data_IF_143896805138
#
_entry.id   IF_143896805138
#
_cell.length_a   1.000
_cell.length_b   1.000
_cell.length_c   1.000
_cell.angle_alpha   90.00
_cell.angle_beta   90.00
_cell.angle_gamma   90.00
#
_symmetry.space_group_name_H-M   'P 1'
#
loop_
_entity.id
_entity.type
_entity.pdbx_description
1 polymer ?
#
# COMPACT_ATOMS: atom_id res chain seq x y z
N UNK A 1 27.88 -12.19 5.71
CA UNK A 1 26.93 -11.47 6.54
C UNK A 1 27.43 -9.89 6.42
N UNK A 2 26.70 -9.20 6.03
CA UNK A 2 27.11 -7.24 5.52
C UNK A 2 26.72 -6.93 7.28
N UNK A 3 28.09 -6.09 7.83
CA UNK A 3 27.60 -5.49 8.82
C UNK A 3 26.22 -4.07 9.01
N UNK A 4 25.87 -3.90 10.05
CA UNK A 4 24.38 -3.13 10.04
C UNK A 4 25.32 -2.00 9.20
N UNK A 5 24.89 -1.02 8.72
CA UNK A 5 25.22 0.05 8.68
C UNK A 5 24.79 0.90 10.03
N UNK A 6 25.66 1.59 10.26
CA UNK A 6 24.96 2.08 11.95
C UNK A 6 23.95 3.01 11.90
N UNK A 7 23.13 2.69 12.75
CA UNK A 7 22.17 3.25 13.58
C UNK A 7 20.65 2.75 12.85
N UNK A 8 20.53 1.41 11.91
CA UNK A 8 19.16 0.60 11.73
C UNK A 8 19.05 -0.77 12.33
N UNK A 9 18.37 -0.75 13.16
CA UNK A 9 17.19 -1.81 14.25
C UNK A 9 17.61 -3.44 13.38
N UNK A 10 18.24 -4.58 14.18
CA UNK A 10 18.93 -5.41 13.91
C UNK A 10 17.34 -6.22 13.11
N UNK A 11 16.46 -6.02 13.69
CA UNK A 11 15.26 -6.81 12.76
C UNK A 11 14.65 -6.22 11.44
N UNK A 12 15.09 -5.44 11.36
CA UNK A 12 14.62 -4.64 10.11
C UNK A 12 15.73 -5.90 9.03
N UNK A 13 16.92 -6.25 9.71
CA UNK A 13 17.96 -7.10 8.07
C UNK A 13 17.55 -8.18 8.38
N UNK A 14 16.09 -8.88 8.92
CA UNK A 14 15.74 -9.96 8.47
C UNK A 14 14.37 -9.67 7.58
N UNK A 15 13.79 -9.15 7.64
CA UNK A 15 12.73 -8.26 6.48
C UNK A 15 13.10 -8.90 5.03
N UNK A 16 12.06 -9.67 4.13
CA UNK A 16 12.62 -9.55 2.94
C UNK A 16 12.45 -8.31 2.34
N UNK A 17 13.06 -8.50 0.76
CA UNK A 17 12.51 -7.88 -0.67
C UNK A 17 11.20 -7.55 -0.13
N UNK A 18 10.51 -6.80 -0.74
CA UNK A 18 8.76 -6.66 -0.71
C UNK A 18 8.46 -5.22 -1.02
N UNK A 19 6.71 -5.04 -1.18
CA UNK A 19 6.73 -3.95 -1.39
C UNK A 19 6.17 -3.42 -0.12
N UNK A 20 6.60 -2.43 0.30
CA UNK A 20 6.55 -1.80 1.66
C UNK A 20 5.74 -0.30 1.42
N UNK A 21 5.15 -0.14 2.65
CA UNK A 21 3.96 0.78 2.55
C UNK A 21 4.38 1.44 4.23
N UNK A 22 3.86 2.99 3.92
CA UNK A 22 4.16 4.19 5.18
C UNK A 22 2.26 4.76 4.81
N UNK A 23 1.69 4.44 6.38
CA UNK A 23 0.23 5.44 6.42
C UNK A 23 0.84 6.12 7.68
N UNK A 24 0.65 7.18 7.31
CA UNK A 24 0.55 8.54 8.50
C UNK A 24 -0.17 9.49 8.68
N UNK A 25 -0.70 10.12 9.80
CA UNK A 25 -1.63 11.14 9.95
C UNK A 25 -0.87 11.75 10.87
N UNK A 26 -1.44 13.47 11.17
CA UNK A 26 -0.49 14.46 11.73
C UNK A 26 -1.99 15.05 12.87
N UNK A 27 -1.40 15.76 13.34
CA UNK A 27 -2.60 16.62 14.34
C UNK A 27 -2.48 18.34 13.69
N UNK A 28 -3.26 17.96 13.30
CA UNK A 28 -3.77 19.26 12.30
C UNK A 28 -3.66 20.57 13.66
N UNK A 29 -3.81 20.59 14.61
CA UNK A 29 -3.89 21.86 15.34
C UNK A 29 -1.86 22.09 15.39
N UNK A 30 -1.37 20.75 16.34
CA UNK A 30 0.00 21.38 16.14
C UNK A 30 0.73 21.91 14.97
N UNK A 31 0.05 21.22 13.72
CA UNK A 31 0.29 22.37 12.58
C UNK A 31 -0.03 23.46 12.19
N UNK A 32 -1.04 24.08 12.60
CA UNK A 32 -1.45 25.28 12.62
C UNK A 32 -1.13 26.19 13.77
N UNK A 33 -1.55 26.06 14.74
CA UNK A 33 -1.43 26.68 16.34
C UNK A 33 -0.45 27.45 15.88
N UNK A 34 -0.29 28.66 16.49
CA UNK A 34 0.97 29.64 16.26
C UNK A 34 1.96 28.99 17.28
N UNK A 35 3.35 29.36 16.95
CA UNK A 35 4.09 29.23 17.96
C UNK A 35 3.58 29.31 19.81
N UNK A 36 4.07 28.72 21.22
CA UNK A 36 4.80 27.66 20.77
C UNK A 36 4.16 26.25 20.14
N UNK A 37 2.66 26.61 20.51
CA UNK A 37 1.92 25.85 20.51
C UNK A 37 1.68 24.57 19.29
N UNK A 38 2.20 25.24 18.16
CA UNK A 38 2.48 24.44 16.74
C UNK A 38 3.22 25.56 15.92
N UNK A 39 3.22 24.91 14.73
CA UNK A 39 4.07 25.59 13.53
C UNK A 39 3.61 26.97 12.75
N UNK A 40 2.24 27.48 13.09
CA UNK A 40 1.37 28.81 12.35
C UNK A 40 1.33 28.25 11.48
N UNK A 41 0.98 27.40 10.10
CA UNK A 41 0.94 27.26 8.83
C UNK A 41 -0.45 27.38 8.36
N UNK A 42 -0.42 28.62 7.71
CA UNK A 42 -1.78 29.36 7.34
C UNK A 42 -2.48 28.16 5.88
N UNK A 43 -1.43 27.21 5.66
CA UNK A 43 -2.00 26.67 4.49
C UNK A 43 -0.62 25.14 4.91
N UNK A 44 -1.26 24.12 5.30
CA UNK A 44 -1.03 22.51 5.20
C UNK A 44 -0.11 22.35 3.94
N UNK A 45 -0.82 22.59 2.93
CA UNK A 45 -0.63 21.63 1.30
C UNK A 45 0.79 21.96 0.96
N UNK A 46 1.49 23.04 0.99
CA UNK A 46 2.86 23.31 0.59
C UNK A 46 3.74 21.81 1.45
N UNK A 47 3.63 21.90 2.70
CA UNK A 47 4.66 20.57 3.39
C UNK A 47 3.98 19.57 3.34
N UNK A 48 2.91 19.14 3.02
CA UNK A 48 2.13 17.77 2.38
C UNK A 48 2.80 17.50 1.45
N UNK A 49 3.15 18.59 0.83
CA UNK A 49 3.56 18.51 -0.59
C UNK A 49 5.21 18.14 -1.13
N UNK A 50 5.49 19.13 0.07
CA UNK A 50 7.37 18.64 0.31
C UNK A 50 7.77 16.93 1.00
N UNK A 51 6.60 16.30 1.87
CA UNK A 51 6.64 15.13 1.90
C UNK A 51 6.58 13.96 1.42
N UNK A 52 5.19 14.13 0.35
CA UNK A 52 5.10 13.82 -1.04
C UNK A 52 6.49 13.53 -1.68
N UNK A 53 7.24 14.69 -2.13
CA UNK A 53 7.89 14.69 -2.90
C UNK A 53 9.18 14.23 -2.29
N UNK A 54 9.57 14.26 -0.98
CA UNK A 54 10.48 13.16 -0.27
C UNK A 54 10.13 11.74 -0.58
N UNK A 55 9.07 11.22 -0.08
CA UNK A 55 8.70 9.69 -0.65
C UNK A 55 8.85 9.70 -2.31
N UNK A 56 8.13 10.27 -3.17
CA UNK A 56 8.60 10.36 -4.12
C UNK A 56 9.96 9.96 -5.18
N UNK A 57 11.22 10.77 -4.13
CA UNK A 57 12.54 10.60 -5.03
C UNK A 57 12.77 9.04 -4.71
N UNK A 58 12.47 8.58 -4.16
CA UNK A 58 12.21 7.18 -3.78
C UNK A 58 11.52 6.18 -4.47
N UNK A 59 10.67 6.67 -5.03
CA UNK A 59 10.01 5.69 -6.18
C UNK A 59 8.53 5.18 -5.27
N UNK A 60 8.40 5.89 -4.10
CA UNK A 60 6.71 5.56 -3.37
C UNK A 60 5.60 6.25 -4.34
N UNK A 61 4.91 5.32 -4.36
CA UNK A 61 3.56 5.76 -4.98
C UNK A 61 2.57 5.70 -4.08
N UNK A 62 1.63 6.82 -4.63
CA UNK A 62 0.57 6.97 -3.99
C UNK A 62 -0.44 5.36 -3.72
N UNK A 63 -0.99 5.09 -2.72
CA UNK A 63 -2.04 3.81 -2.82
C UNK A 63 -3.60 4.78 -2.69
N UNK A 64 -3.45 5.01 -1.33
CA UNK A 64 -4.81 5.69 -1.15
C UNK A 64 -4.42 7.26 0.11
N UNK A 65 -4.91 8.19 0.19
CA UNK A 65 -5.05 9.39 0.68
C UNK A 65 -3.56 9.76 1.39
N UNK A 66 -2.87 9.18 2.69
CA UNK A 66 -1.65 9.37 3.48
C UNK A 66 -1.37 8.18 3.37
N UNK A 67 -1.07 7.22 2.49
CA UNK A 67 -0.66 5.76 2.13
C UNK A 67 0.17 5.85 1.04
N UNK A 68 1.30 4.97 1.10
CA UNK A 68 2.52 5.31 0.18
C UNK A 68 2.94 4.38 0.38
N UNK A 69 3.40 3.50 -0.90
CA UNK A 69 4.05 2.01 -1.38
C UNK A 69 5.00 1.98 -2.03
N UNK A 70 6.62 1.31 -2.06
CA UNK A 70 7.23 1.33 -2.75
C UNK A 70 8.00 -0.42 -3.00
N UNK A 71 7.91 -1.15 -4.06
CA UNK A 71 9.09 -2.38 -3.67
C UNK A 71 10.86 -1.99 -3.71
N UNK A 72 11.03 -2.48 -2.58
CA UNK A 72 12.04 -1.85 -1.77
C UNK A 72 12.67 -2.93 -0.81
N UNK A 73 14.28 -2.77 -0.90
CA UNK A 73 14.48 -3.33 0.52
C UNK A 73 14.54 -2.69 2.05
N UNK A 74 14.14 -3.47 2.78
CA UNK A 74 13.93 -2.67 3.97
C UNK A 74 14.64 -1.94 4.57
N UNK A 75 16.12 -1.75 4.32
CA UNK A 75 16.93 -0.76 4.85
C UNK A 75 16.67 1.00 4.14
N UNK A 76 16.17 0.93 2.92
CA UNK A 76 15.75 1.66 1.73
C UNK A 76 14.47 2.62 2.54
N UNK A 77 13.68 1.65 2.79
CA UNK A 77 11.90 1.90 3.53
C UNK A 77 12.41 2.56 4.76
N UNK A 78 13.34 2.15 5.46
CA UNK A 78 13.33 2.57 7.09
C UNK A 78 14.32 3.90 6.86
N UNK A 79 15.26 4.01 5.65
CA UNK A 79 15.97 5.45 5.84
C UNK A 79 14.79 6.62 5.18
N UNK A 80 13.88 6.32 4.11
CA UNK A 80 13.03 7.24 3.91
C UNK A 80 12.20 7.95 4.64
N UNK A 81 12.06 6.70 5.73
CA UNK A 81 10.83 7.11 6.71
C UNK A 81 11.89 8.09 7.90
N UNK A 82 12.67 7.72 7.81
CA UNK A 82 13.84 8.59 8.90
C UNK A 82 14.36 9.91 8.36
N UNK A 83 14.31 9.91 7.38
CA UNK A 83 14.78 11.11 6.29
C UNK A 83 13.28 12.10 6.10
N UNK A 84 11.69 11.85 6.53
CA UNK A 84 11.38 12.45 6.83
C UNK A 84 11.10 13.79 7.75
N UNK A 85 11.79 13.57 8.87
CA UNK A 85 11.93 14.23 9.83
C UNK A 85 12.59 15.67 9.86
N UNK A 86 13.06 15.65 8.45
CA UNK A 86 14.55 16.42 7.89
C UNK A 86 13.22 17.76 6.80
N UNK A 87 12.45 17.27 6.61
CA UNK A 87 11.29 18.11 5.54
C UNK A 87 10.79 19.06 6.53
N UNK A 88 11.44 20.25 5.87
CA UNK A 88 11.03 21.42 6.27
C UNK A 88 9.85 21.77 6.39
N UNK A 89 9.63 22.74 7.94
CA UNK A 89 10.34 22.87 8.76
C UNK A 89 10.88 21.48 9.43
N UNK A 90 12.56 21.79 9.69
CA UNK A 90 12.84 20.91 10.14
C UNK A 90 12.73 20.48 11.58
N UNK A 91 12.08 19.00 11.89
CA UNK A 91 11.46 18.70 13.06
C UNK A 91 9.87 18.65 12.95
N UNK A 92 9.35 19.02 12.39
CA UNK A 92 7.72 19.71 12.05
C UNK A 92 7.03 18.44 11.65
N UNK A 93 7.66 17.22 11.27
CA UNK A 93 7.50 16.28 10.97
C UNK A 93 7.08 15.29 12.06
N UNK A 94 8.21 15.23 12.97
CA UNK A 94 8.06 14.65 14.38
C UNK A 94 7.54 15.05 15.61
N UNK A 95 7.47 16.04 15.20
CA UNK A 95 6.38 17.03 16.56
C UNK A 95 5.07 16.97 16.12
N UNK A 96 4.48 16.67 14.91
CA UNK A 96 2.97 17.06 14.82
C UNK A 96 2.46 15.30 14.39
N UNK A 97 3.24 14.48 14.39
CA UNK A 97 3.19 13.24 13.69
C UNK A 97 2.19 12.55 14.89
N UNK A 98 0.94 11.79 14.13
CA UNK A 98 -0.34 11.63 15.34
C UNK A 98 0.07 10.08 15.27
N UNK A 99 -0.03 9.27 14.07
CA UNK A 99 0.33 7.93 13.94
C UNK A 99 1.25 7.81 13.02
N UNK A 100 1.91 6.63 12.88
CA UNK A 100 2.78 6.26 11.52
C UNK A 100 2.37 4.83 11.95
N UNK A 101 2.03 3.85 10.46
CA UNK A 101 1.51 2.82 10.31
C UNK A 101 2.76 2.04 9.67
N UNK A 102 3.78 1.46 9.38
CA UNK A 102 4.26 0.90 8.67
C UNK A 102 3.55 -0.94 8.07
N UNK A 103 3.88 -1.46 7.27
CA UNK A 103 3.04 -2.43 6.93
C UNK A 103 4.24 -2.79 5.58
N UNK A 104 4.56 -4.20 5.84
CA UNK A 104 4.58 -5.32 4.54
C UNK A 104 3.46 -6.00 3.41
N UNK A 105 3.48 -5.77 2.26
CA UNK A 105 2.64 -6.77 1.48
C UNK A 105 3.92 -7.44 0.69
N UNK A 106 3.36 -8.64 0.60
CA UNK A 106 4.08 -9.73 -0.24
C UNK A 106 3.65 -9.76 -1.62
N UNK A 107 4.81 -9.84 -2.50
CA UNK A 107 5.21 -9.66 -3.61
C UNK A 107 4.18 -10.66 -4.42
N UNK A 108 3.67 -11.55 -3.80
CA UNK A 108 3.13 -12.64 -4.65
C UNK A 108 1.36 -12.14 -4.88
N UNK A 109 1.52 -12.42 -5.91
CA UNK A 109 0.16 -12.15 -6.43
C UNK A 109 -0.56 -13.73 -6.60
N UNK A 110 -2.59 -12.94 -6.23
CA UNK A 110 -3.25 -13.92 -6.34
C UNK A 110 -4.31 -13.99 -7.02
N UNK A 111 -4.38 -14.51 -8.20
CA UNK A 111 -5.12 -15.07 -9.70
C UNK A 111 -6.51 -15.42 -9.05
N UNK A 112 -7.70 -14.59 -8.76
CA UNK A 112 -8.62 -15.64 -8.03
C UNK A 112 -10.09 -15.05 -9.05
N UNK A 113 -9.47 -14.82 -10.82
CA UNK A 113 -10.35 -14.57 -11.98
C UNK A 113 -11.93 -15.54 -12.12
N UNK A 114 -11.29 -16.50 -11.80
CA UNK A 114 -12.19 -17.91 -11.94
C UNK A 114 -12.81 -18.32 -10.90
N UNK A 115 -12.27 -18.37 -9.79
CA UNK A 115 -13.15 -18.28 -8.33
C UNK A 115 -14.17 -17.76 -8.24
N UNK A 116 -14.10 -16.13 -9.31
CA UNK A 116 -15.18 -15.45 -8.43
C UNK A 116 -16.29 -15.09 -9.30
N UNK A 117 -16.08 -15.90 -10.80
CA UNK A 117 -16.92 -16.05 -11.84
C UNK A 117 -18.36 -16.45 -11.53
N UNK A 118 -19.14 -16.48 -12.24
CA UNK A 118 -20.49 -17.19 -12.09
C UNK A 118 -20.34 -18.56 -12.46
N UNK A 119 -20.45 -19.65 -11.48
CA UNK A 119 -20.20 -21.00 -11.70
C UNK A 119 -18.85 -21.54 -10.98
N UNK A 120 -18.08 -20.50 -10.45
CA UNK A 120 -16.74 -20.44 -9.70
C UNK A 120 -17.22 -21.00 -8.62
N UNK A 121 -15.79 -21.11 -7.38
CA UNK A 121 -15.64 -21.86 -6.19
C UNK A 121 -16.39 -20.43 -5.42
N UNK A 122 -16.10 -19.23 -5.59
CA UNK A 122 -16.91 -18.18 -4.65
C UNK A 122 -18.19 -17.82 -5.10
N UNK A 123 -18.85 -18.13 -6.49
CA UNK A 123 -20.08 -17.76 -6.82
C UNK A 123 -20.65 -18.55 -7.23
N UNK A 124 -21.24 -20.28 -6.55
CA UNK A 124 -21.64 -21.11 -7.36
C UNK A 124 -23.08 -21.43 -7.68
N UNK A 125 -23.84 -19.93 -7.25
CA UNK A 125 -25.15 -19.41 -7.94
C UNK A 125 -25.60 -17.59 -7.95
N UNK A 126 -25.67 -17.78 -8.88
CA UNK A 126 -25.75 -15.86 -8.88
C UNK A 126 -26.53 -15.76 -7.67
N UNK A 127 -26.66 -14.54 -6.99
CA UNK A 127 -27.51 -13.54 -6.25
C UNK A 127 -28.79 -12.70 -6.97
N UNK A 128 -29.67 -13.18 -6.51
CA UNK A 128 -31.05 -12.38 -7.42
C UNK A 128 -31.77 -12.95 -8.38
N UNK A 129 -32.53 -12.38 -8.65
CA UNK A 129 -33.47 -12.99 -9.90
C UNK A 129 -32.84 -13.65 -10.92
N UNK A 130 -31.96 -15.01 -11.49
CA UNK A 130 -32.02 -14.96 -12.40
C UNK A 130 -32.51 -14.48 -13.87
N UNK A 131 -31.05 -14.18 -14.46
CA UNK A 131 -31.53 -13.76 -15.58
C UNK A 131 -32.71 -14.24 -16.84
N UNK A 132 -33.82 -13.76 -17.25
CA UNK A 132 -34.67 -14.51 -17.85
C UNK A 132 -34.01 -16.03 -19.25
N UNK A 133 -32.96 -15.38 -19.65
CA UNK A 133 -32.12 -15.72 -20.49
C UNK A 133 -31.00 -16.68 -20.32
N UNK A 134 -30.66 -16.80 -19.08
CA UNK A 134 -29.51 -17.95 -18.27
C UNK A 134 -30.08 -19.38 -18.54
N UNK A 135 -29.60 -19.92 -19.25
CA UNK A 135 -29.51 -20.88 -19.84
C UNK A 135 -29.32 -22.10 -18.86
N UNK A 136 -30.24 -22.75 -18.07
CA UNK A 136 -29.66 -23.83 -17.01
C UNK A 136 -29.03 -24.84 -17.25
N UNK A 137 -29.16 -25.47 -18.77
CA UNK A 137 -27.99 -26.41 -18.89
C UNK A 137 -26.69 -25.94 -19.41
N UNK A 138 -26.24 -24.53 -19.39
CA UNK A 138 -25.12 -23.91 -19.09
C UNK A 138 -24.25 -23.01 -18.26
N UNK A 139 -25.22 -23.81 -17.00
CA UNK A 139 -24.57 -22.92 -15.68
C UNK A 139 -23.53 -24.05 -15.47
N UNK A 140 -22.27 -23.58 -15.72
CA UNK A 140 -20.69 -24.60 -15.14
C UNK A 140 -21.35 -25.34 -13.83
N UNK A 141 -20.72 -26.55 -13.50
CA UNK A 141 -20.65 -27.91 -12.65
C UNK A 141 -19.63 -26.88 -11.76
N UNK A 142 -20.44 -26.57 -10.33
CA UNK A 142 -19.70 -26.30 -9.51
C UNK A 142 -18.24 -27.00 -9.17
N UNK A 143 -17.42 -26.30 -9.13
CA UNK A 143 -15.61 -27.14 -8.89
C UNK A 143 -15.86 -27.83 -8.02
N UNK A 144 -15.81 -29.49 -7.62
CA UNK A 144 -15.77 -30.28 -6.73
C UNK A 144 -14.70 -30.59 -6.24
N UNK A 145 -13.60 -29.20 -5.83
CA UNK A 145 -12.39 -28.99 -4.81
C UNK A 145 -12.39 -27.95 -4.47
N UNK A 146 -11.43 -27.65 -3.41
CA UNK A 146 -10.98 -26.32 -3.56
C UNK A 146 -10.34 -25.72 -4.45
N UNK A 147 -10.26 -24.44 -4.85
CA UNK A 147 -9.71 -23.88 -6.22
C UNK A 147 -7.93 -23.88 -5.68
N UNK A 148 -7.49 -24.17 -6.79
CA UNK A 148 -5.97 -24.75 -7.13
C UNK A 148 -5.39 -23.54 -6.16
N UNK A 149 -3.99 -23.68 -5.52
CA UNK A 149 -3.26 -23.01 -4.64
C UNK A 149 -3.07 -22.05 -5.89
N UNK A 150 -3.33 -20.37 -5.59
CA UNK A 150 -2.49 -19.69 -6.26
C UNK A 150 -1.37 -19.86 -6.97
N UNK A 151 -1.27 -19.68 -8.03
CA UNK A 151 0.28 -19.58 -9.24
C UNK A 151 0.82 -18.72 -8.75
N UNK A 152 1.76 -18.46 -8.21
CA UNK A 152 2.68 -17.23 -7.77
C UNK A 152 3.62 -17.73 -8.73
N UNK A 153 3.24 -16.37 -9.83
CA UNK A 153 3.90 -16.19 -10.99
C UNK A 153 5.10 -14.93 -10.76
N UNK A 154 6.47 -15.40 -10.46
CA UNK A 154 6.97 -14.09 -10.69
C UNK A 154 6.72 -13.07 -11.98
N UNK A 155 6.66 -11.80 -11.42
CA UNK A 155 6.41 -10.67 -12.55
C UNK A 155 6.38 -11.44 -14.26
N UNK A 156 5.44 -10.85 -14.58
CA UNK A 156 4.99 -10.41 -15.92
C UNK A 156 3.79 -10.04 -15.74
N UNK A 157 4.29 -8.37 -16.23
CA UNK A 157 3.17 -6.96 -16.43
C UNK A 157 2.53 -6.43 -14.94
N UNK A 158 2.59 -5.21 -14.42
CA UNK A 158 1.76 -4.85 -13.88
C UNK A 158 0.39 -4.21 -14.72
N UNK A 159 -0.67 -4.64 -14.97
CA UNK A 159 -1.73 -4.27 -15.36
C UNK A 159 -1.77 -2.64 -14.81
N UNK A 160 -1.95 -1.66 -15.85
CA UNK A 160 -1.77 -0.32 -15.11
C UNK A 160 -3.99 -0.39 -14.96
N UNK A 161 -4.12 1.01 -13.95
CA UNK A 161 -5.34 1.04 -14.01
C UNK A 161 -6.31 1.65 -15.38
N UNK A 162 -5.54 1.93 -16.26
CA UNK A 162 -6.24 2.35 -17.84
C UNK A 162 -6.66 0.93 -18.51
N UNK A 163 -5.74 -0.17 -18.47
CA UNK A 163 -6.15 -1.88 -18.59
C UNK A 163 -7.27 -1.77 -18.01
N UNK A 164 -8.00 -1.34 -16.98
CA UNK A 164 -9.71 -1.86 -16.48
C UNK A 164 -10.89 -1.24 -17.44
N UNK A 165 -10.51 -0.59 -18.56
CA UNK A 165 -11.52 -0.13 -19.68
C UNK A 165 -11.81 -0.99 -20.48
N UNK A 166 -13.27 -2.17 -20.44
CA UNK A 166 -13.99 -2.59 -20.96
C UNK A 166 -15.04 -1.89 -21.72
#
# INVERSE_FOLDING_TARGET
MALPAMGHPLWLLQLPYSRYGIAYDFHTRSLKSAPPDGYGMTSTRGWYGAIINCMGEYNFERDQKSMYAADCGPVLFYTVLRSMRFVEPAGCFSACIQDVLVYMMPLDEMYLTQAFRIGGAECPRPFGPMPLHLDRSHMGVPPQGPPPHPRFTARIHVMRAIDWVV
#
